data_IF_032728493969
#
_entry.id   IF_032728493969
#
_cell.length_a   1.000
_cell.length_b   1.000
_cell.length_c   1.000
_cell.angle_alpha   90.00
_cell.angle_beta   90.00
_cell.angle_gamma   90.00
#
_symmetry.space_group_name_H-M   'P 1'
#
loop_
_entity.id
_entity.type
_entity.pdbx_description
1 polymer ?
#
# COMPACT_ATOMS: atom_id res chain seq x y z
N UNK A 1 16.72 -14.15 2.63
CA UNK A 1 16.38 -13.35 2.95
C UNK A 1 16.76 -12.40 3.99
N UNK A 2 16.76 -11.20 4.07
CA UNK A 2 17.21 -9.90 5.09
C UNK A 2 16.26 -10.19 5.85
N UNK A 3 16.12 -10.81 7.17
CA UNK A 3 15.11 -10.75 8.28
C UNK A 3 14.89 -9.50 8.80
N UNK A 4 15.83 -8.90 9.34
CA UNK A 4 16.10 -7.54 9.84
C UNK A 4 14.95 -6.26 9.03
N UNK A 5 15.76 -6.72 7.74
CA UNK A 5 15.15 -5.63 6.83
C UNK A 5 13.34 -5.93 6.55
N UNK A 6 13.10 -7.13 6.60
CA UNK A 6 11.64 -7.50 6.16
C UNK A 6 11.10 -6.81 7.68
N UNK A 7 11.95 -7.36 8.85
CA UNK A 7 10.62 -6.85 10.15
C UNK A 7 10.54 -5.10 9.79
N UNK A 8 11.43 -4.50 9.59
CA UNK A 8 11.58 -3.10 9.47
C UNK A 8 10.52 -2.69 8.54
N UNK A 9 10.13 -3.13 7.66
CA UNK A 9 9.13 -3.36 6.33
C UNK A 9 7.82 -3.33 6.60
N UNK A 10 7.74 -4.25 7.79
CA UNK A 10 6.39 -5.23 8.10
C UNK A 10 6.18 -3.98 9.16
N UNK A 11 6.60 -3.47 10.48
CA UNK A 11 6.84 -2.75 11.18
C UNK A 11 6.45 -0.78 10.47
N UNK A 12 7.08 -0.22 9.41
CA UNK A 12 6.51 1.02 8.58
C UNK A 12 5.60 0.62 7.85
N UNK A 13 5.06 -0.97 7.38
CA UNK A 13 3.67 -1.08 7.02
C UNK A 13 2.77 -0.84 7.64
N UNK A 14 2.81 -1.53 8.97
CA UNK A 14 1.56 -0.97 9.64
C UNK A 14 1.43 -0.09 10.64
N UNK A 15 2.94 0.66 10.80
CA UNK A 15 2.40 2.02 11.39
C UNK A 15 1.83 3.07 10.71
N UNK A 16 2.20 2.70 9.20
CA UNK A 16 1.55 3.60 7.86
C UNK A 16 -0.01 3.01 7.52
N UNK A 17 -0.53 1.92 8.03
CA UNK A 17 -1.56 1.55 8.01
C UNK A 17 -2.94 1.80 9.22
N UNK A 18 -2.45 2.07 10.35
CA UNK A 18 -2.65 2.53 11.30
C UNK A 18 -2.99 4.28 11.04
N UNK A 19 -1.92 5.42 10.71
CA UNK A 19 -1.70 6.44 10.72
C UNK A 19 -3.46 6.57 8.96
N UNK A 20 -3.28 5.86 8.39
CA UNK A 20 -4.33 5.85 7.50
C UNK A 20 -5.39 5.99 7.95
N UNK A 21 -5.65 4.93 9.17
CA UNK A 21 -7.15 4.88 9.42
C UNK A 21 -7.14 5.81 10.38
N UNK A 22 -6.62 6.11 11.21
CA UNK A 22 -6.28 7.76 12.20
C UNK A 22 -7.57 8.68 11.18
N UNK A 23 -6.52 8.87 9.95
CA UNK A 23 -6.61 10.09 9.00
C UNK A 23 -8.22 9.65 8.68
N UNK A 24 -8.97 8.77 8.28
CA UNK A 24 -10.08 8.38 7.81
C UNK A 24 -11.15 8.28 8.96
N UNK A 25 -10.76 8.25 10.13
CA UNK A 25 -11.75 8.39 11.46
C UNK A 25 -11.70 10.03 11.61
N UNK A 26 -10.35 10.80 11.62
CA UNK A 26 -10.63 12.21 11.92
C UNK A 26 -12.09 12.50 10.58
N UNK A 27 -11.60 12.49 9.60
CA UNK A 27 -12.23 12.62 8.23
C UNK A 27 -13.81 12.06 8.76
N UNK A 28 -13.82 11.10 9.10
CA UNK A 28 -15.57 10.75 9.90
C UNK A 28 -16.28 11.33 10.49
N UNK A 29 -15.30 11.68 11.62
CA UNK A 29 -15.94 12.17 13.26
C UNK A 29 -15.63 14.10 13.00
N UNK A 30 -14.37 14.54 12.56
CA UNK A 30 -14.45 16.03 12.21
C UNK A 30 -14.91 17.16 11.18
N UNK A 31 -16.29 16.48 10.94
CA UNK A 31 -17.00 16.75 9.56
C UNK A 31 -17.06 18.57 9.54
N UNK A 32 -16.97 19.47 10.46
CA UNK A 32 -17.52 20.79 10.47
C UNK A 32 -16.00 21.66 11.14
N UNK A 33 -15.15 20.73 10.53
CA UNK A 33 -13.68 21.36 10.93
C UNK A 33 -12.82 21.67 9.78
N UNK A 34 -13.38 22.71 8.85
CA UNK A 34 -12.51 22.85 7.81
C UNK A 34 -11.48 22.53 7.30
N UNK A 35 -10.37 22.84 8.44
CA UNK A 35 -9.19 23.21 8.75
C UNK A 35 -8.48 21.53 8.38
N UNK A 36 -9.32 20.67 9.78
CA UNK A 36 -8.80 19.40 10.02
C UNK A 36 -9.04 18.75 8.55
N UNK A 37 -10.41 18.79 7.96
CA UNK A 37 -10.84 18.15 7.05
C UNK A 37 -9.73 17.98 6.17
N UNK A 38 -8.80 19.62 5.63
CA UNK A 38 -8.25 19.72 4.54
C UNK A 38 -7.10 19.02 5.04
N UNK A 39 -6.48 19.25 6.06
CA UNK A 39 -5.49 18.82 6.24
C UNK A 39 -5.20 17.19 5.92
N UNK A 40 -6.04 16.17 7.20
CA UNK A 40 -6.26 15.03 7.29
C UNK A 40 -6.56 14.37 5.74
N UNK A 41 -7.32 15.29 4.86
CA UNK A 41 -7.20 14.69 3.03
C UNK A 41 -5.72 14.49 2.52
N UNK A 42 -5.21 15.92 3.08
CA UNK A 42 -3.73 15.89 2.72
C UNK A 42 -3.08 14.94 2.96
N UNK A 43 -2.95 14.58 4.47
CA UNK A 43 -2.05 13.50 4.90
C UNK A 43 -2.31 12.00 4.74
N UNK A 44 -3.40 11.82 4.34
CA UNK A 44 -4.33 10.23 3.56
C UNK A 44 -3.44 10.16 2.45
N UNK A 45 -3.72 11.34 1.73
CA UNK A 45 -2.72 10.91 0.66
C UNK A 45 -1.52 11.06 0.00
N UNK A 46 -0.61 11.44 0.84
CA UNK A 46 0.77 11.56 1.30
C UNK A 46 0.73 9.90 1.72
N UNK A 47 -0.04 9.74 2.80
CA UNK A 47 0.50 7.53 3.34
C UNK A 47 0.07 7.04 2.53
N UNK A 48 -0.67 7.33 1.59
CA UNK A 48 -1.58 6.43 0.44
C UNK A 48 -0.06 6.16 -0.63
N UNK A 49 0.48 7.21 -0.87
CA UNK A 49 1.54 7.14 -1.73
C UNK A 49 3.08 6.74 -0.71
N UNK A 50 2.92 6.94 0.54
CA UNK A 50 4.10 5.82 1.56
C UNK A 50 3.94 4.51 1.53
N UNK A 51 2.62 4.30 1.66
CA UNK A 51 2.40 2.81 1.50
C UNK A 51 2.91 1.77 0.74
N UNK A 52 2.72 2.77 -1.09
CA UNK A 52 3.03 1.88 -1.86
C UNK A 52 4.41 1.91 -2.33
N UNK A 53 5.49 3.47 -1.42
CA UNK A 53 7.07 2.99 -1.30
C UNK A 53 7.33 1.75 -0.27
N UNK A 54 6.75 1.55 0.68
CA UNK A 54 7.11 0.13 1.56
C UNK A 54 6.50 -1.00 0.74
N UNK A 55 5.94 -0.86 0.05
CA UNK A 55 5.62 -1.97 -0.96
C UNK A 55 5.61 -2.16 -1.95
N UNK A 56 6.59 -1.51 -2.36
CA UNK A 56 7.83 -1.72 -3.24
C UNK A 56 8.95 -2.38 -2.90
N UNK A 57 9.29 -1.61 -1.70
CA UNK A 57 10.38 -2.52 -0.59
C UNK A 57 10.22 -3.70 -0.83
N UNK A 58 8.77 -4.37 0.20
CA UNK A 58 7.88 -5.84 0.44
C UNK A 58 8.60 -6.17 -1.17
N UNK A 59 7.73 -6.51 -2.31
CA UNK A 59 8.22 -6.90 -3.39
C UNK A 59 9.43 -7.11 -3.97
N UNK A 60 10.42 -5.71 -3.90
CA UNK A 60 11.93 -6.27 -3.77
C UNK A 60 12.58 -7.33 -2.84
N UNK A 61 12.08 -7.34 -1.58
CA UNK A 61 12.76 -8.29 -0.91
C UNK A 61 11.99 -10.06 -1.47
N UNK A 62 10.78 -9.92 -1.52
CA UNK A 62 10.39 -11.37 -1.75
C UNK A 62 10.48 -11.57 -2.77
N UNK A 63 10.96 -11.03 -3.67
CA UNK A 63 10.99 -11.14 -5.16
C UNK A 63 12.65 -12.06 -5.43
N UNK A 64 13.21 -11.67 -4.52
CA UNK A 64 14.87 -11.94 -4.30
C UNK A 64 14.47 -13.41 -3.47
N UNK A 65 13.91 -13.13 -2.63
CA UNK A 65 13.63 -14.64 -1.69
C UNK A 65 13.47 -15.50 -2.43
N UNK A 66 12.55 -15.56 -3.83
CA UNK A 66 12.21 -16.33 -5.08
C UNK A 66 12.95 -16.64 -6.13
N UNK A 67 13.85 -15.72 -6.07
CA UNK A 67 15.02 -15.40 -6.80
C UNK A 67 14.80 -14.92 -8.49
N UNK A 68 12.91 -14.13 -8.55
CA UNK A 68 12.75 -13.60 -9.52
C UNK A 68 12.99 -11.90 -9.61
N UNK A 69 13.58 -11.27 -8.80
CA UNK A 69 13.97 -10.33 -8.77
C UNK A 69 15.26 -9.88 -9.75
N UNK A 70 14.42 -8.33 -10.87
CA UNK A 70 15.22 -7.72 -11.60
C UNK A 70 15.71 -6.52 -11.36
N UNK A 71 16.97 -5.65 -12.08
CA UNK A 71 17.28 -4.34 -12.08
C UNK A 71 16.20 -4.15 -12.58
N UNK A 72 15.77 -2.87 -12.10
CA UNK A 72 14.64 -1.81 -12.65
C UNK A 72 13.22 -2.64 -13.05
N UNK A 73 12.98 -3.44 -12.03
CA UNK A 73 11.95 -4.31 -12.37
C UNK A 73 10.84 -3.51 -11.41
N UNK A 74 9.46 -3.24 -12.66
CA UNK A 74 8.60 -2.52 -11.70
C UNK A 74 7.40 -2.69 -11.06
N UNK A 75 6.97 -2.24 -10.15
CA UNK A 75 5.88 -2.45 -9.44
C UNK A 75 4.86 -3.50 -9.84
N UNK A 76 4.43 -2.70 -11.03
CA UNK A 76 3.34 -3.43 -11.81
C UNK A 76 4.21 -4.85 -12.34
N UNK A 77 5.35 -5.19 -12.81
CA UNK A 77 5.74 -6.72 -13.43
C UNK A 77 6.15 -7.50 -11.87
N UNK A 78 6.39 -6.40 -10.65
CA UNK A 78 6.67 -7.66 -9.76
C UNK A 78 5.49 -8.20 -9.08
N UNK A 79 3.90 -7.25 -8.79
CA UNK A 79 2.94 -7.70 -8.91
C UNK A 79 2.45 -8.86 -9.60
N UNK A 80 2.54 -9.12 -10.96
CA UNK A 80 2.17 -10.02 -12.01
C UNK A 80 3.13 -11.35 -10.88
N UNK A 81 4.33 -11.15 -11.21
CA UNK A 81 5.36 -12.50 -10.63
C UNK A 81 5.08 -12.85 -9.24
N UNK A 82 4.30 -11.79 -8.34
CA UNK A 82 3.94 -12.69 -7.19
C UNK A 82 2.52 -13.26 -7.32
N UNK A 83 2.04 -12.84 -7.87
CA UNK A 83 0.56 -13.67 -8.26
C UNK A 83 0.90 -14.90 -9.19
N UNK A 84 1.79 -15.37 -9.89
CA UNK A 84 2.04 -16.08 -10.90
C UNK A 84 2.44 -17.20 -10.39
N UNK A 85 2.96 -16.80 -9.05
CA UNK A 85 3.68 -17.58 -7.98
C UNK A 85 2.84 -18.05 -6.84
N UNK A 86 1.83 -17.90 -7.05
CA UNK A 86 0.68 -17.93 -5.80
C UNK A 86 1.01 -17.78 -4.37
N UNK A 87 1.74 -16.44 -4.78
CA UNK A 87 2.18 -15.41 -3.38
C UNK A 87 0.59 -14.19 -2.60
N UNK A 88 0.62 -13.91 -3.74
CA UNK A 88 -0.78 -12.78 -3.54
C UNK A 88 -1.96 -13.68 -4.61
N UNK A 89 -3.08 -13.75 -4.02
CA UNK A 89 -4.03 -13.86 -4.88
C UNK A 89 -4.72 -12.96 -5.67
N UNK A 90 -5.68 -13.92 -6.90
CA UNK A 90 -6.18 -12.54 -7.86
C UNK A 90 -7.07 -11.65 -6.70
N UNK A 91 -7.67 -11.57 -6.15
CA UNK A 91 -8.44 -10.71 -5.09
C UNK A 91 -7.25 -9.36 -5.12
N UNK A 92 -6.39 -9.72 -4.20
CA UNK A 92 -5.02 -8.93 -3.89
C UNK A 92 -4.39 -8.45 -4.69
N UNK A 93 -4.43 -9.20 -6.06
CA UNK A 93 -3.65 -8.40 -6.84
C UNK A 93 -4.77 -7.63 -7.98
N UNK A 94 -5.64 -7.67 -7.82
CA UNK A 94 -6.58 -6.32 -8.61
C UNK A 94 -6.51 -5.42 -7.80
N UNK A 95 -6.78 -5.75 -6.48
CA UNK A 95 -6.51 -4.64 -5.51
C UNK A 95 -5.57 -3.55 -5.30
N UNK A 96 -4.15 -4.33 -5.79
CA UNK A 96 -2.37 -3.44 -5.93
C UNK A 96 -2.42 -2.91 -7.01
N UNK A 97 -3.18 -3.44 -8.23
CA UNK A 97 -3.05 -2.88 -9.31
C UNK A 97 -4.17 -1.70 -9.53
N UNK A 98 -5.23 -1.53 -8.78
CA UNK A 98 -6.26 -0.51 -9.10
C UNK A 98 -5.03 0.45 -7.75
N UNK A 99 -4.53 0.61 -6.97
CA UNK A 99 -4.24 0.98 -5.75
C UNK A 99 -2.93 2.01 -6.33
N UNK A 100 -2.16 1.11 -7.46
CA UNK A 100 -1.09 1.38 -8.00
C UNK A 100 -1.00 2.80 -9.35
N UNK A 101 -2.64 2.56 -9.92
CA UNK A 101 -3.00 3.40 -10.84
C UNK A 101 -2.91 4.63 -9.79
N UNK A 102 -4.34 4.36 -9.18
CA UNK A 102 -4.30 5.85 -8.30
C UNK A 102 -3.42 6.75 -7.37
N UNK A 103 -1.81 5.78 -7.03
CA UNK A 103 -1.22 6.33 -6.86
C UNK A 103 -0.53 7.21 -7.63
N UNK A 104 -0.20 6.47 -8.65
CA UNK A 104 0.41 6.93 -10.36
C UNK A 104 -0.16 8.65 -10.26
N UNK A 105 -1.17 8.37 -10.14
CA UNK A 105 -2.18 9.70 -10.79
C UNK A 105 -2.07 11.12 -9.79
N UNK A 106 -1.62 10.62 -8.41
CA UNK A 106 -1.46 11.41 -7.20
C UNK A 106 0.09 11.90 -7.45
N UNK A 107 0.89 10.85 -7.79
CA UNK A 107 2.51 11.08 -8.44
C UNK A 107 2.51 12.42 -9.43
N UNK A 108 1.76 11.85 -10.10
CA UNK A 108 2.38 12.57 -11.81
C UNK A 108 1.43 14.06 -11.78
N UNK A 109 0.72 14.32 -10.71
CA UNK A 109 -0.27 15.44 -10.77
C UNK A 109 -1.31 15.48 -11.94
N UNK A 110 -1.28 14.67 -12.94
CA UNK A 110 -1.97 14.81 -14.29
C UNK A 110 -3.50 13.90 -13.33
N UNK A 111 -4.69 14.38 -13.94
CA UNK A 111 -5.93 13.63 -13.45
C UNK A 111 -5.89 13.54 -11.99
N UNK A 112 -5.77 14.13 -11.25
CA UNK A 112 -5.21 13.85 -9.50
C UNK A 112 -6.58 13.23 -9.04
N UNK A 113 -6.71 12.13 -8.56
CA UNK A 113 -7.94 11.86 -7.96
C UNK A 113 -8.81 12.58 -6.99
N UNK A 114 -10.05 12.47 -6.92
CA UNK A 114 -10.50 13.26 -5.74
C UNK A 114 -10.25 12.91 -4.67
N UNK A 115 -10.53 13.35 -3.46
CA UNK A 115 -9.89 12.69 -2.31
C UNK A 115 -11.05 12.05 -1.97
N UNK A 116 -13.00 12.08 -2.31
CA UNK A 116 -13.24 10.63 -2.27
C UNK A 116 -13.28 9.77 -3.17
N UNK A 117 -12.93 10.06 -4.04
CA UNK A 117 -12.45 8.76 -4.81
C UNK A 117 -11.35 7.87 -3.97
N UNK A 118 -10.15 8.17 -3.08
CA UNK A 118 -8.67 7.81 -2.78
C UNK A 118 -9.78 6.76 -1.45
N UNK A 119 -10.54 7.64 -0.50
CA UNK A 119 -11.41 7.33 -0.06
C UNK A 119 -11.99 6.24 0.19
N UNK A 120 -12.73 5.97 -1.24
CA UNK A 120 -13.83 4.88 -1.39
C UNK A 120 -12.85 3.98 -1.57
N UNK A 121 -11.47 3.97 -2.55
CA UNK A 121 -11.12 3.01 -2.62
C UNK A 121 -10.23 1.90 -1.72
N UNK A 122 -9.91 3.29 -0.67
CA UNK A 122 -9.12 2.82 0.77
C UNK A 122 -10.31 2.16 1.54
N UNK A 123 -11.14 2.67 1.63
CA UNK A 123 -12.48 2.16 2.60
C UNK A 123 -13.05 0.44 2.02
N UNK A 124 -13.08 0.48 0.47
CA UNK A 124 -13.44 -0.71 0.00
C UNK A 124 -12.57 -2.22 -0.41
N UNK A 125 -10.84 -1.67 0.36
CA UNK A 125 -10.16 -2.46 0.23
C UNK A 125 -9.64 -2.56 2.01
N UNK A 126 -9.86 -2.15 2.87
CA UNK A 126 -9.37 -2.38 3.83
C UNK A 126 -8.96 -3.64 4.32
N UNK A 127 -9.09 -4.55 4.26
CA UNK A 127 -9.15 -5.81 4.82
C UNK A 127 -7.68 -6.30 3.72
N UNK A 128 -7.12 -5.34 2.61
CA UNK A 128 -6.06 -6.13 1.95
C UNK A 128 -5.03 -5.35 2.24
N UNK A 129 -4.80 -4.37 2.79
CA UNK A 129 -4.15 -4.14 3.70
C UNK A 129 -3.31 -4.86 4.89
N UNK A 130 -4.24 -5.63 5.57
CA UNK A 130 -3.59 -6.61 6.42
C UNK A 130 -3.30 -7.57 5.91
N UNK A 131 -3.83 -8.23 4.43
CA UNK A 131 -3.39 -9.77 3.87
C UNK A 131 -1.98 -9.45 3.33
N UNK A 132 -1.46 -7.98 2.95
CA UNK A 132 -0.46 -7.77 2.59
C UNK A 132 0.47 -7.94 3.85
N UNK A 133 0.21 -7.19 5.11
CA UNK A 133 1.08 -7.85 6.32
C UNK A 133 1.28 -9.20 6.98
N UNK A 134 0.34 -9.89 6.70
CA UNK A 134 0.28 -11.40 6.87
C UNK A 134 1.51 -12.16 5.57
N UNK A 135 1.32 -11.72 4.66
CA UNK A 135 1.66 -12.34 3.37
C UNK A 135 3.21 -11.94 4.19
N UNK A 136 4.04 -10.67 4.20
CA UNK A 136 4.83 -10.67 4.70
C UNK A 136 5.64 -11.07 6.13
N UNK A 137 4.79 -11.53 6.72
CA UNK A 137 5.09 -11.97 8.07
C UNK A 137 5.28 -13.51 8.11
N UNK A 138 4.45 -14.13 7.15
CA UNK A 138 4.66 -15.64 6.87
C UNK A 138 5.80 -16.05 5.96
N UNK A 139 7.08 -14.93 5.46
CA UNK A 139 8.38 -15.37 5.08
C UNK A 139 9.29 -15.14 6.55
N UNK A 140 8.54 -14.53 7.46
CA UNK A 140 9.42 -14.39 9.11
C UNK A 140 9.72 -15.95 9.82
N UNK A 141 8.60 -17.10 9.06
CA UNK A 141 8.46 -18.05 10.05
C UNK A 141 9.41 -19.14 9.08
N UNK A 142 9.44 -18.67 7.83
CA UNK A 142 10.25 -19.81 7.39
C UNK A 142 11.88 -19.55 7.34
#
# INVERSE_FOLDING_TARGET
MNKERLIKIIEDMQECIVDINECLELLATRKDDKLIIKLSKSSLRQLFVSFHTILEDLCSIVLKEIKKYKIGITLHDSLIILKENGIINEETYVFLEKSRLLRNRISHRYKEPKHEELIEHILTYNNKFEEIVKIAKAYLRD
#
